data_IF_101017883897
#
_entry.id   IF_101017883897
#
_cell.length_a   1.000
_cell.length_b   1.000
_cell.length_c   1.000
_cell.angle_alpha   90.00
_cell.angle_beta   90.00
_cell.angle_gamma   90.00
#
_symmetry.space_group_name_H-M   'P 1'
#
loop_
_entity.id
_entity.type
_entity.pdbx_description
1 polymer ?
#
# COMPACT_ATOMS: atom_id res chain seq x y z
N UNK A 1 11.88 -28.47 -26.37
CA UNK A 1 12.26 -27.09 -25.44
C UNK A 1 12.14 -25.60 -26.36
N UNK A 2 11.41 -26.06 -27.86
CA UNK A 2 10.75 -24.84 -28.37
C UNK A 2 9.08 -25.08 -28.21
N UNK A 3 8.48 -25.54 -27.59
CA UNK A 3 6.93 -25.78 -27.26
C UNK A 3 6.90 -24.65 -26.80
N UNK A 4 5.46 -23.87 -27.50
CA UNK A 4 4.43 -22.67 -26.91
C UNK A 4 4.34 -23.58 -25.21
N UNK A 5 4.55 -23.19 -24.02
CA UNK A 5 3.46 -23.78 -22.71
C UNK A 5 2.52 -23.45 -23.44
N UNK A 6 1.98 -25.04 -23.28
CA UNK A 6 0.62 -25.23 -23.42
C UNK A 6 -1.12 -24.61 -22.95
N UNK A 7 -1.67 -23.85 -24.02
CA UNK A 7 -2.51 -23.31 -23.72
C UNK A 7 -3.43 -24.25 -22.64
N UNK A 8 -3.77 -23.42 -21.50
CA UNK A 8 -4.94 -23.64 -20.45
C UNK A 8 -6.09 -24.15 -21.23
N UNK A 9 -6.32 -25.04 -21.38
CA UNK A 9 -7.68 -25.78 -21.60
C UNK A 9 -8.20 -26.08 -20.40
N UNK A 10 -9.64 -25.56 -20.99
CA UNK A 10 -10.73 -25.71 -19.70
C UNK A 10 -10.86 -27.11 -18.93
N UNK A 11 -10.65 -27.51 -17.80
CA UNK A 11 -11.07 -28.65 -16.93
C UNK A 11 -9.37 -28.84 -16.09
N UNK A 12 -8.53 -28.02 -15.85
CA UNK A 12 -7.05 -28.10 -15.35
C UNK A 12 -7.11 -26.96 -14.71
N UNK A 13 -7.68 -26.29 -13.56
CA UNK A 13 -7.98 -25.54 -12.63
C UNK A 13 -7.04 -25.93 -11.50
N UNK A 14 -6.03 -26.71 -10.91
CA UNK A 14 -4.90 -26.73 -10.77
C UNK A 14 -3.81 -26.16 -11.25
N UNK A 15 -3.54 -26.25 -12.61
CA UNK A 15 -2.45 -26.37 -13.28
C UNK A 15 -2.36 -24.63 -13.39
N UNK A 16 -3.83 -23.87 -13.49
CA UNK A 16 -3.89 -22.43 -13.38
C UNK A 16 -3.56 -21.90 -12.29
N UNK A 17 -3.91 -22.81 -10.90
CA UNK A 17 -3.58 -22.22 -9.77
C UNK A 17 -2.03 -21.94 -9.40
N UNK A 18 -0.98 -22.93 -10.08
CA UNK A 18 0.61 -23.16 -9.90
C UNK A 18 1.13 -21.52 -10.61
N UNK A 19 0.47 -21.03 -11.45
CA UNK A 19 0.89 -19.84 -12.40
C UNK A 19 0.51 -18.59 -11.91
N UNK A 20 0.41 -18.46 -10.31
CA UNK A 20 0.16 -17.19 -9.92
C UNK A 20 1.41 -16.41 -9.50
N UNK A 21 1.76 -15.41 -10.16
CA UNK A 21 2.75 -14.83 -9.12
C UNK A 21 2.37 -13.32 -8.45
N UNK A 22 2.73 -13.71 -7.36
CA UNK A 22 2.73 -12.25 -5.96
C UNK A 22 3.46 -11.49 -7.03
N UNK A 23 3.46 -9.92 -6.86
CA UNK A 23 3.78 -8.78 -6.70
C UNK A 23 5.27 -8.75 -7.24
N UNK A 24 6.03 -8.75 -8.50
CA UNK A 24 7.01 -8.94 -8.84
C UNK A 24 8.04 -7.54 -9.62
N UNK A 25 8.83 -7.46 -9.82
CA UNK A 25 9.61 -6.17 -10.38
C UNK A 25 9.98 -7.07 -11.85
N UNK A 26 9.83 -5.70 -12.96
CA UNK A 26 10.42 -6.34 -14.47
C UNK A 26 11.81 -6.23 -14.44
N UNK A 27 12.81 -7.02 -14.92
CA UNK A 27 14.07 -7.04 -15.23
C UNK A 27 14.18 -5.82 -16.24
N UNK A 28 14.94 -5.03 -15.98
CA UNK A 28 15.52 -3.78 -16.98
C UNK A 28 15.84 -4.83 -18.39
N UNK A 29 16.82 -5.86 -18.21
CA UNK A 29 17.19 -6.63 -19.04
C UNK A 29 16.51 -7.12 -20.37
N UNK A 30 14.70 -7.05 -20.01
CA UNK A 30 13.88 -7.46 -21.17
C UNK A 30 13.58 -6.00 -21.75
N UNK A 31 14.21 -4.93 -21.05
CA UNK A 31 13.53 -3.72 -22.53
C UNK A 31 14.91 -3.28 -23.25
N UNK A 32 16.08 -4.17 -23.54
CA UNK A 32 16.36 -3.78 -24.23
C UNK A 32 16.69 -5.12 -25.37
N UNK A 33 17.08 -4.43 -26.56
CA UNK A 33 17.66 -5.59 -27.56
C UNK A 33 18.79 -6.33 -27.22
N UNK A 34 18.74 -7.56 -27.39
CA UNK A 34 20.49 -8.71 -27.10
C UNK A 34 20.98 -8.15 -28.40
N UNK A 35 20.80 -7.90 -29.49
CA UNK A 35 21.32 -7.71 -30.97
C UNK A 35 21.43 -6.55 -31.54
N UNK A 36 20.60 -5.53 -31.35
CA UNK A 36 20.93 -4.35 -31.54
C UNK A 36 20.92 -2.99 -30.76
N UNK A 37 22.26 -2.49 -30.29
CA UNK A 37 23.10 -1.83 -29.07
C UNK A 37 22.24 -0.90 -28.88
N UNK A 38 21.75 -0.45 -29.52
CA UNK A 38 20.55 1.18 -29.19
C UNK A 38 19.59 1.14 -29.31
N UNK A 39 18.98 0.10 -29.23
CA UNK A 39 17.57 -0.39 -29.21
C UNK A 39 17.03 -0.66 -28.11
N UNK A 40 15.57 -0.22 -27.55
CA UNK A 40 14.91 -0.14 -26.22
C UNK A 40 13.52 -0.38 -26.26
N UNK A 41 12.49 -1.37 -25.91
CA UNK A 41 11.33 -2.15 -26.20
C UNK A 41 10.45 -1.08 -24.69
N UNK A 42 9.84 -0.79 -25.36
CA UNK A 42 8.60 0.00 -24.26
C UNK A 42 7.16 -0.66 -24.13
N UNK A 43 6.31 -1.58 -23.33
CA UNK A 43 5.35 -1.78 -23.30
C UNK A 43 5.23 -3.25 -23.78
N UNK A 44 4.23 -4.09 -24.65
CA UNK A 44 3.92 -5.42 -24.87
C UNK A 44 4.98 -6.28 -26.11
N UNK A 45 6.41 -5.21 -26.53
CA UNK A 45 7.23 -5.56 -27.09
C UNK A 45 8.09 -6.49 -26.72
N UNK A 46 8.27 -6.11 -25.40
CA UNK A 46 9.14 -6.49 -24.08
C UNK A 46 9.47 -7.92 -23.99
N UNK A 47 10.74 -8.66 -23.97
CA UNK A 47 10.86 -9.87 -23.88
C UNK A 47 10.03 -10.65 -22.43
N UNK A 48 9.36 -11.24 -22.53
CA UNK A 48 8.79 -11.83 -21.34
C UNK A 48 8.26 -13.80 -21.21
N UNK A 49 8.34 -14.46 -20.92
CA UNK A 49 7.77 -16.11 -21.01
C UNK A 49 6.09 -15.44 -20.78
N UNK A 50 5.65 -16.62 -21.27
CA UNK A 50 4.25 -16.66 -21.39
C UNK A 50 3.35 -16.86 -19.99
N UNK A 51 4.13 -16.77 -18.86
CA UNK A 51 3.75 -16.44 -17.36
C UNK A 51 3.69 -15.25 -17.45
N UNK A 52 4.25 -14.07 -17.36
CA UNK A 52 4.74 -13.08 -17.22
C UNK A 52 3.92 -11.92 -18.36
N UNK A 53 3.88 -12.60 -19.58
CA UNK A 53 3.00 -12.21 -20.34
C UNK A 53 1.75 -11.52 -20.04
N UNK A 54 0.77 -12.05 -19.29
CA UNK A 54 0.16 -11.91 -17.92
C UNK A 54 -0.26 -10.67 -17.97
N UNK A 55 0.46 -10.22 -16.81
CA UNK A 55 0.69 -9.30 -15.96
C UNK A 55 1.28 -7.82 -16.92
N UNK A 56 2.40 -8.33 -17.45
CA UNK A 56 3.00 -6.99 -18.19
C UNK A 56 2.44 -6.40 -19.22
N UNK A 57 1.38 -7.15 -20.14
CA UNK A 57 0.40 -6.72 -21.41
C UNK A 57 -0.22 -5.48 -20.84
N UNK A 58 -0.84 -5.69 -19.49
CA UNK A 58 -1.92 -4.39 -19.10
C UNK A 58 -1.25 -2.80 -19.31
N UNK A 59 -2.36 -2.43 -20.19
CA UNK A 59 -2.17 -1.15 -20.24
C UNK A 59 -1.30 0.07 -19.01
N UNK A 60 -2.12 -0.23 -17.75
CA UNK A 60 -0.99 0.44 -16.71
C UNK A 60 0.28 -0.21 -16.43
N UNK A 61 0.88 -1.40 -16.50
CA UNK A 61 2.02 -1.67 -16.29
C UNK A 61 2.53 -1.24 -18.06
N UNK A 62 2.01 -1.02 -19.05
CA UNK A 62 2.73 -0.83 -20.11
C UNK A 62 3.30 0.97 -20.00
N UNK A 63 2.66 1.15 -19.40
CA UNK A 63 2.73 2.53 -18.82
C UNK A 63 4.10 2.69 -18.27
N UNK A 64 4.09 2.06 -16.94
CA UNK A 64 5.20 2.11 -16.31
C UNK A 64 6.36 1.43 -16.89
N UNK A 65 6.77 1.10 -17.73
CA UNK A 65 7.90 -0.05 -18.94
C UNK A 65 7.94 0.77 -19.28
N UNK A 66 7.40 1.89 -19.90
CA UNK A 66 7.63 2.98 -21.09
C UNK A 66 8.62 4.16 -19.72
N UNK A 67 7.56 4.52 -19.11
CA UNK A 67 8.45 5.16 -17.91
C UNK A 67 9.92 4.62 -17.44
N UNK A 68 10.08 3.43 -17.23
CA UNK A 68 11.64 3.23 -16.84
C UNK A 68 12.06 3.52 -18.82
N UNK A 69 11.94 2.22 -19.44
CA UNK A 69 12.69 3.19 -20.69
C UNK A 69 13.05 4.13 -20.89
N UNK A 70 12.36 5.58 -20.31
CA UNK A 70 12.73 6.82 -21.42
C UNK A 70 13.15 6.92 -19.99
N UNK A 71 13.25 6.76 -18.31
CA UNK A 71 14.35 7.09 -17.84
C UNK A 71 15.86 6.54 -18.10
N UNK A 72 16.14 5.45 -18.63
CA UNK A 72 16.95 4.93 -18.84
C UNK A 72 17.63 5.73 -20.47
N UNK A 73 17.06 5.99 -21.22
CA UNK A 73 17.30 6.65 -22.17
C UNK A 73 18.16 7.90 -21.82
N UNK A 74 17.30 8.58 -21.05
CA UNK A 74 17.74 10.08 -20.54
C UNK A 74 19.41 9.04 -19.43
N UNK A 75 19.44 8.08 -18.80
CA UNK A 75 20.64 7.83 -18.29
C UNK A 75 21.75 7.74 -19.62
N UNK A 76 21.34 6.97 -20.10
CA UNK A 76 22.06 6.43 -21.86
C UNK A 76 22.69 7.49 -22.41
N UNK A 77 21.94 8.93 -22.42
CA UNK A 77 22.46 10.28 -23.05
C UNK A 77 23.15 11.07 -22.32
N UNK A 78 22.71 11.08 -20.81
CA UNK A 78 23.49 11.30 -20.13
C UNK A 78 25.28 10.72 -19.69
N UNK A 79 25.49 9.69 -19.61
CA UNK A 79 26.67 8.75 -19.38
C UNK A 79 27.40 8.77 -20.64
N UNK A 80 26.86 8.49 -22.01
CA UNK A 80 26.90 8.05 -23.32
C UNK A 80 27.15 6.67 -23.45
N UNK A 81 26.42 6.19 -22.61
CA UNK A 81 26.12 4.44 -22.41
C UNK A 81 25.01 3.76 -23.49
N UNK A 82 24.96 2.61 -24.13
CA UNK A 82 23.94 1.99 -25.08
C UNK A 82 23.48 1.64 -23.42
N UNK A 83 21.99 1.57 -23.99
CA UNK A 83 20.89 0.32 -22.68
C UNK A 83 21.67 -0.19 -22.46
N UNK A 84 22.73 -1.64 -22.59
CA UNK A 84 23.21 -2.25 -21.74
C UNK A 84 24.28 -2.47 -20.61
N UNK A 85 24.30 -1.59 -20.90
CA UNK A 85 26.12 -1.15 -20.25
C UNK A 85 25.58 0.20 -19.15
N UNK A 86 24.33 0.23 -18.74
CA UNK A 86 23.76 0.42 -17.97
C UNK A 86 23.15 -0.26 -16.30
N UNK A 87 23.28 -1.73 -16.99
CA UNK A 87 22.97 -2.76 -16.46
C UNK A 87 24.38 -3.84 -16.08
N UNK A 88 25.23 -3.85 -15.20
CA UNK A 88 24.87 -3.77 -13.50
C UNK A 88 25.34 -2.17 -12.98
N UNK A 89 25.78 -1.58 -13.77
CA UNK A 89 26.59 0.02 -12.98
C UNK A 89 25.69 0.78 -12.57
N UNK A 90 24.91 1.28 -13.61
CA UNK A 90 24.17 2.35 -13.36
C UNK A 90 22.20 1.92 -12.74
N UNK A 91 22.03 0.50 -12.32
CA UNK A 91 20.84 0.35 -12.20
C UNK A 91 20.20 0.63 -10.91
N UNK A 92 20.93 0.61 -10.00
CA UNK A 92 20.41 1.88 -9.16
C UNK A 92 20.35 2.93 -9.30
N UNK A 93 21.26 3.84 -9.59
CA UNK A 93 20.68 5.22 -10.37
C UNK A 93 19.13 5.16 -11.44
N UNK A 94 18.91 4.47 -11.57
CA UNK A 94 17.81 4.00 -12.74
C UNK A 94 16.60 4.04 -11.51
N UNK A 95 16.67 2.85 -10.85
CA UNK A 95 15.77 2.50 -9.84
C UNK A 95 15.57 3.80 -9.11
N UNK A 96 16.56 4.65 -8.57
CA UNK A 96 16.36 5.60 -7.55
C UNK A 96 15.29 7.56 -8.42
N UNK A 97 16.42 7.12 -9.77
CA UNK A 97 15.55 8.34 -10.29
C UNK A 97 13.78 8.30 -10.66
N UNK A 98 13.51 6.78 -11.31
CA UNK A 98 12.28 5.73 -11.29
C UNK A 98 11.40 6.19 -9.80
N UNK A 99 11.95 6.44 -8.69
CA UNK A 99 11.58 6.80 -7.40
C UNK A 99 11.16 8.22 -7.15
N UNK A 100 12.40 9.19 -7.66
CA UNK A 100 12.19 10.53 -7.74
C UNK A 100 10.96 10.65 -8.55
N UNK A 101 10.70 10.03 -9.35
CA UNK A 101 9.52 10.59 -10.62
C UNK A 101 8.00 9.82 -9.81
N UNK A 102 7.58 9.47 -8.85
CA UNK A 102 6.78 8.50 -8.22
C UNK A 102 6.47 7.19 -8.96
N UNK A 103 7.21 6.36 -9.32
CA UNK A 103 7.46 5.34 -9.94
C UNK A 103 7.56 4.59 -8.90
N UNK A 104 6.55 3.14 -7.92
CA UNK A 104 6.60 2.09 -7.60
C UNK A 104 7.78 0.86 -8.64
N UNK A 105 8.53 0.27 -7.37
CA UNK A 105 9.70 -0.77 -7.56
C UNK A 105 9.15 -1.52 -5.91
N UNK A 106 8.79 -2.55 -6.66
CA UNK A 106 8.69 -3.42 -5.15
C UNK A 106 10.08 -3.86 -4.03
N UNK A 107 10.22 -3.69 -2.83
CA UNK A 107 11.15 -3.78 -2.36
C UNK A 107 12.53 -2.82 -2.76
N UNK A 108 12.02 -2.06 -3.53
CA UNK A 108 13.22 -0.80 -3.72
C UNK A 108 13.19 0.57 -3.16
N UNK A 109 13.66 0.96 -2.25
CA UNK A 109 13.63 2.05 -1.76
C UNK A 109 14.43 3.51 -1.81
N UNK A 110 14.02 4.70 -1.58
CA UNK A 110 14.77 5.94 -1.77
C UNK A 110 15.70 5.51 -1.03
N UNK A 111 16.78 5.79 -1.68
CA UNK A 111 18.37 5.75 -0.92
C UNK A 111 19.31 6.70 -1.58
N UNK A 112 18.53 8.11 -1.92
CA UNK A 112 19.03 9.34 -2.24
C UNK A 112 19.71 10.07 -1.56
N UNK A 113 21.25 10.04 -1.55
CA UNK A 113 22.07 10.59 -0.83
C UNK A 113 21.98 12.23 -0.59
N UNK A 114 21.00 13.09 -1.80
CA UNK A 114 20.73 14.58 -2.42
C UNK A 114 19.61 14.53 -1.16
N UNK A 115 18.66 13.64 -1.17
CA UNK A 115 17.77 13.84 0.01
C UNK A 115 17.63 14.26 1.20
N UNK A 116 17.99 15.59 1.50
CA UNK A 116 17.94 16.25 2.95
C UNK A 116 16.78 15.72 4.17
N UNK A 117 15.58 15.56 3.25
CA UNK A 117 14.66 15.06 4.28
C UNK A 117 15.15 13.27 5.54
N UNK A 118 15.98 13.06 4.43
CA UNK A 118 16.54 11.75 5.27
C UNK A 118 16.69 11.77 6.21
N UNK A 119 17.58 12.85 6.97
CA UNK A 119 18.28 12.71 8.50
C UNK A 119 17.44 13.89 9.22
N UNK A 120 16.47 14.25 8.62
CA UNK A 120 15.73 14.93 9.64
C UNK A 120 14.59 14.14 10.91
N UNK A 121 14.53 14.53 11.87
CA UNK A 121 13.42 13.95 12.68
C UNK A 121 12.26 14.63 12.23
N UNK A 122 10.88 13.80 12.14
CA UNK A 122 9.78 14.21 11.75
C UNK A 122 8.63 13.97 13.21
N UNK A 123 7.72 14.93 13.58
CA UNK A 123 6.85 14.94 14.17
C UNK A 123 5.36 15.22 13.39
N UNK A 124 4.40 14.97 13.86
CA UNK A 124 2.80 15.10 13.05
C UNK A 124 2.02 15.93 14.77
N UNK A 125 1.36 16.62 14.04
CA UNK A 125 -0.08 17.14 15.38
C UNK A 125 -0.77 16.30 15.83
N UNK A 126 -0.99 15.08 15.10
CA UNK A 126 -1.46 13.80 15.43
C UNK A 126 -1.31 12.35 14.29
N UNK A 127 -1.96 10.80 14.95
CA UNK A 127 -1.89 10.07 14.01
C UNK A 127 -3.05 9.28 14.22
N UNK A 128 -3.48 8.83 13.23
CA UNK A 128 -4.43 7.85 12.80
C UNK A 128 -4.12 6.10 14.12
N UNK A 129 -5.27 5.87 14.59
CA UNK A 129 -5.37 4.37 15.27
C UNK A 129 -5.61 3.31 13.84
N UNK A 130 -5.30 2.17 13.53
CA UNK A 130 -6.21 1.12 12.84
C UNK A 130 -6.89 1.10 13.18
N UNK A 131 -8.64 1.56 12.12
CA UNK A 131 -9.80 1.61 12.53
C UNK A 131 -10.69 1.06 11.58
N UNK A 132 -11.42 -0.13 11.35
CA UNK A 132 -12.31 -0.40 10.44
C UNK A 132 -13.35 -0.08 10.71
N UNK A 133 -14.32 0.80 9.87
CA UNK A 133 -16.08 1.27 10.52
C UNK A 133 -16.38 -0.49 10.45
N UNK A 134 -17.84 -0.51 11.33
CA UNK A 134 -18.64 -1.43 11.52
C UNK A 134 -19.08 -1.77 9.89
N UNK A 135 -18.60 -3.02 9.37
CA UNK A 135 -18.92 -3.27 8.21
C UNK A 135 -20.47 -4.25 8.02
N UNK A 136 -20.62 -4.78 6.70
CA UNK A 136 -22.34 -5.18 6.58
C UNK A 136 -21.83 -6.63 5.76
N UNK A 137 -22.81 -7.05 5.47
CA UNK A 137 -22.95 -8.03 4.45
C UNK A 137 -22.71 -7.89 3.24
N UNK A 138 -21.49 -8.87 2.56
CA UNK A 138 -21.11 -8.11 1.45
C UNK A 138 -21.01 -9.53 0.47
N UNK A 139 -21.98 -9.34 -1.16
CA UNK A 139 -21.94 -9.93 -1.55
C UNK A 139 -20.78 -9.94 -2.94
N UNK A 140 -20.89 -10.91 -3.55
CA UNK A 140 -19.80 -11.02 -5.10
C UNK A 140 -20.34 -10.94 -6.53
N UNK A 141 -21.02 -10.47 -7.30
CA UNK A 141 -21.15 -11.24 -8.92
C UNK A 141 -19.85 -11.60 -9.22
N UNK A 142 -20.16 -12.85 -9.62
CA UNK A 142 -19.23 -13.74 -10.26
C UNK A 142 -19.66 -13.98 -11.93
N UNK A 143 -19.09 -13.01 -12.39
CA UNK A 143 -19.76 -12.76 -14.07
C UNK A 143 -19.53 -14.08 -14.54
N UNK A 144 -17.97 -14.78 -14.08
CA UNK A 144 -18.21 -16.36 -15.73
C UNK A 144 -19.02 -17.01 -15.33
N UNK A 145 -19.46 -17.37 -13.73
CA UNK A 145 -20.24 -18.05 -13.31
C UNK A 145 -21.58 -17.94 -13.19
N UNK A 146 -22.19 -16.78 -13.33
CA UNK A 146 -23.33 -16.10 -13.51
C UNK A 146 -24.41 -16.04 -11.65
N UNK A 147 -23.37 -15.93 -10.63
CA UNK A 147 -23.82 -16.65 -9.60
C UNK A 147 -23.61 -15.21 -8.66
N UNK A 148 -24.35 -14.81 -7.07
CA UNK A 148 -23.52 -14.03 -6.65
C UNK A 148 -23.00 -14.87 -5.19
N UNK A 149 -22.11 -14.84 -4.86
CA UNK A 149 -21.29 -15.37 -3.97
C UNK A 149 -21.13 -14.66 -2.77
N UNK A 150 -21.79 -15.00 -1.18
CA UNK A 150 -20.82 -14.40 -0.22
C UNK A 150 -19.80 -13.91 -0.08
N UNK A 151 -19.34 -12.91 0.17
CA UNK A 151 -17.68 -12.43 0.49
C UNK A 151 -17.30 -12.33 2.30
N UNK A 152 -18.68 -12.73 2.68
CA UNK A 152 -18.48 -13.03 4.55
C UNK A 152 -18.65 -14.22 5.04
N UNK A 153 -19.54 -14.95 4.23
CA UNK A 153 -19.87 -16.24 4.96
C UNK A 153 -18.34 -17.06 5.24
N UNK A 154 -18.38 -17.92 6.37
CA UNK A 154 -17.44 -18.51 7.38
C UNK A 154 -17.43 -19.86 7.03
N UNK A 155 -17.99 -20.17 6.20
CA UNK A 155 -18.13 -21.82 5.34
C UNK A 155 -17.04 -21.75 4.88
N UNK A 156 -16.45 -20.61 3.89
CA UNK A 156 -15.82 -20.48 3.21
C UNK A 156 -14.40 -19.69 4.19
N UNK A 157 -13.45 -20.69 4.74
CA UNK A 157 -11.99 -19.43 5.38
C UNK A 157 -11.69 -17.92 4.77
N UNK A 158 -11.81 -17.34 5.85
CA UNK A 158 -11.64 -15.61 5.27
C UNK A 158 -10.17 -15.55 6.11
N UNK A 159 -9.99 -14.64 5.45
CA UNK A 159 -8.87 -13.62 6.60
C UNK A 159 -7.97 -12.16 6.86
N UNK A 160 -7.69 -11.38 7.28
CA UNK A 160 -7.41 -10.18 6.76
C UNK A 160 -6.17 -10.00 7.55
N UNK A 161 -5.13 -9.56 6.28
CA UNK A 161 -4.01 -8.85 6.70
C UNK A 161 -4.44 -7.30 7.27
N UNK A 162 -3.10 -7.68 8.41
CA UNK A 162 -3.39 -5.72 9.33
C UNK A 162 -1.88 -5.63 9.69
N UNK A 163 -1.48 -4.66 10.20
CA UNK A 163 -0.53 -3.84 10.89
C UNK A 163 -0.78 -4.03 12.35
N UNK A 164 0.71 -4.32 12.85
CA UNK A 164 0.39 -3.94 14.40
C UNK A 164 1.86 -3.42 15.26
N UNK A 165 1.45 -2.29 15.70
CA UNK A 165 2.31 -1.48 16.54
C UNK A 165 3.13 -2.08 17.57
N UNK A 166 2.44 -2.92 18.33
CA UNK A 166 2.48 -2.80 19.83
C UNK A 166 3.54 -4.36 19.85
N UNK A 167 4.27 -4.49 21.09
CA UNK A 167 5.37 -6.12 20.97
C UNK A 167 4.08 -7.25 22.02
N UNK A 168 2.89 -6.90 22.09
CA UNK A 168 1.71 -7.64 22.29
C UNK A 168 0.33 -7.45 22.04
N UNK A 169 -0.57 -8.65 21.75
CA UNK A 169 -1.83 -8.49 21.65
C UNK A 169 -2.69 -9.41 22.50
N UNK A 170 -3.50 -8.62 23.36
CA UNK A 170 -4.46 -9.02 24.31
C UNK A 170 -5.34 -10.39 23.60
N UNK A 171 -5.72 -9.44 22.86
CA UNK A 171 -7.25 -10.07 22.13
C UNK A 171 -7.63 -9.67 20.67
N UNK A 172 -7.84 -10.06 19.93
CA UNK A 172 -8.86 -9.44 18.57
C UNK A 172 -10.41 -9.69 18.59
N UNK A 173 -11.09 -8.20 18.47
CA UNK A 173 -12.43 -8.64 18.61
C UNK A 173 -12.82 -8.90 17.10
N UNK A 174 -13.49 -9.67 16.28
CA UNK A 174 -14.48 -9.37 15.79
C UNK A 174 -16.11 -9.41 15.56
N UNK A 175 -15.69 -8.71 14.49
CA UNK A 175 -17.83 -8.24 14.07
C UNK A 175 -18.18 -9.41 13.32
N UNK A 176 -18.96 -10.24 14.04
CA UNK A 176 -19.78 -11.60 13.32
C UNK A 176 -20.67 -11.43 13.41
N UNK A 177 -21.95 -11.59 12.29
CA UNK A 177 -23.12 -11.98 12.35
C UNK A 177 -23.38 -13.39 12.14
N UNK A 178 -24.64 -13.61 13.19
CA UNK A 178 -24.73 -14.97 13.09
C UNK A 178 -26.74 -15.32 12.85
N UNK A 179 -26.76 -15.88 12.11
CA UNK A 179 -28.31 -16.65 11.49
C UNK A 179 -28.50 -17.57 11.88
N UNK A 180 -28.21 -18.12 12.86
CA UNK A 180 -28.45 -19.34 13.43
C UNK A 180 -29.45 -19.16 14.87
N UNK A 181 -29.84 -19.62 15.14
CA UNK A 181 -30.78 -19.82 16.59
C UNK A 181 -30.13 -20.66 17.66
N UNK A 182 -29.07 -21.22 17.10
CA UNK A 182 -28.29 -21.60 18.80
C UNK A 182 -27.16 -21.34 18.46
N UNK A 183 -26.11 -21.20 19.72
CA UNK A 183 -25.00 -20.96 19.59
C UNK A 183 -23.79 -21.60 18.56
N UNK A 184 -23.08 -21.08 18.16
CA UNK A 184 -21.79 -22.14 16.97
C UNK A 184 -20.24 -21.18 17.77
N UNK A 185 -19.51 -21.97 16.99
CA UNK A 185 -18.37 -21.96 17.14
C UNK A 185 -17.62 -21.19 15.80
N UNK A 186 -16.39 -20.31 16.20
CA UNK A 186 -15.98 -19.70 14.99
C UNK A 186 -14.55 -20.29 15.78
N UNK A 187 -13.45 -20.96 14.12
CA UNK A 187 -12.06 -21.22 14.81
C UNK A 187 -11.12 -20.40 14.07
N UNK A 188 -10.80 -19.61 14.84
CA UNK A 188 -9.62 -18.74 14.37
C UNK A 188 -8.17 -18.52 14.59
N UNK A 189 -7.60 -18.52 13.27
CA UNK A 189 -5.96 -18.80 13.37
C UNK A 189 -4.98 -17.62 13.24
N UNK A 190 -4.24 -17.25 14.20
CA UNK A 190 -3.06 -15.50 13.66
C UNK A 190 -1.91 -16.61 13.25
N UNK A 191 -1.52 -15.71 12.26
CA UNK A 191 -0.11 -16.15 11.58
C UNK A 191 0.39 -14.41 11.73
N UNK A 192 1.98 -14.71 11.32
CA UNK A 192 3.11 -13.80 10.96
C UNK A 192 2.88 -13.76 8.86
N UNK A 193 3.17 -12.50 8.57
CA UNK A 193 3.14 -11.95 7.25
C UNK A 193 4.55 -11.06 7.33
N UNK A 194 5.18 -11.58 6.12
CA UNK A 194 6.36 -11.04 5.77
C UNK A 194 5.82 -9.55 5.44
N UNK A 195 4.82 -9.28 4.27
CA UNK A 195 4.16 -8.08 3.96
C UNK A 195 3.38 -8.35 3.41
N UNK A 196 2.70 -7.11 2.87
CA UNK A 196 1.19 -7.20 2.51
C UNK A 196 0.44 -8.14 1.52
N UNK A 197 1.18 -8.44 0.82
CA UNK A 197 0.84 -9.60 -0.61
C UNK A 197 1.47 -11.07 0.30
N UNK A 198 1.89 -11.38 1.48
CA UNK A 198 1.51 -12.70 1.74
C UNK A 198 0.74 -13.25 2.03
N UNK A 199 0.11 -13.96 1.55
CA UNK A 199 -1.08 -14.37 1.77
C UNK A 199 -1.18 -16.23 2.46
N UNK A 200 -0.21 -16.42 2.50
CA UNK A 200 -0.10 -17.82 3.28
C UNK A 200 0.24 -17.82 4.78
N UNK A 201 1.18 -16.62 4.95
CA UNK A 201 1.44 -16.54 5.98
C UNK A 201 2.80 -17.43 6.55
N UNK A 202 4.04 -16.92 5.24
CA UNK A 202 4.87 -17.57 5.65
C UNK A 202 5.65 -18.15 6.74
N UNK A 203 5.95 -17.38 7.85
CA UNK A 203 5.90 -17.78 9.21
C UNK A 203 5.38 -18.81 9.96
N UNK A 204 4.32 -19.39 9.57
CA UNK A 204 3.07 -20.30 10.05
C UNK A 204 2.19 -19.94 10.81
N UNK A 205 1.62 -20.72 11.46
CA UNK A 205 0.76 -20.22 12.71
C UNK A 205 1.58 -20.12 13.92
N UNK A 206 0.87 -19.03 14.17
CA UNK A 206 1.64 -18.65 15.55
C UNK A 206 0.39 -19.23 16.98
N UNK A 207 -0.75 -19.74 17.29
CA UNK A 207 -2.08 -19.65 17.75
C UNK A 207 -3.40 -19.91 16.97
N UNK A 208 -4.03 -20.66 17.53
CA UNK A 208 -5.23 -21.45 17.14
C UNK A 208 -6.27 -20.69 17.90
N UNK A 209 -7.34 -20.67 18.40
CA UNK A 209 -8.48 -20.31 18.99
C UNK A 209 -9.77 -20.74 18.45
N UNK A 210 -10.50 -21.17 19.39
CA UNK A 210 -12.19 -21.40 19.21
C UNK A 210 -12.74 -20.63 20.43
N UNK A 211 -13.65 -19.95 19.63
CA UNK A 211 -14.70 -19.10 20.66
C UNK A 211 -16.57 -19.41 20.05
N UNK A 212 -17.27 -19.00 21.28
CA UNK A 212 -18.21 -19.51 20.83
C UNK A 212 -18.66 -17.52 19.95
N UNK A 213 -19.83 -18.49 19.49
CA UNK A 213 -20.57 -17.13 18.93
C UNK A 213 -22.54 -16.81 19.46
N UNK A 214 -22.87 -15.92 20.20
CA UNK A 214 -24.34 -15.86 20.23
C UNK A 214 -25.12 -15.88 18.98
N UNK A 215 -25.94 -16.79 19.36
CA UNK A 215 -27.22 -16.96 18.09
C UNK A 215 -27.63 -16.13 17.90
N UNK A 216 -28.13 -15.37 16.85
CA UNK A 216 -29.41 -14.64 16.40
C UNK A 216 -28.61 -12.95 16.36
N UNK A 217 -28.23 -12.33 14.77
CA UNK A 217 -27.93 -10.82 15.00
C UNK A 217 -26.64 -10.72 15.22
N UNK A 218 -26.12 -9.73 15.56
CA UNK A 218 -24.49 -9.15 15.20
C UNK A 218 -23.90 -8.83 16.43
N UNK A 219 -22.94 -9.12 16.38
CA UNK A 219 -22.17 -9.12 17.97
C UNK A 219 -20.41 -8.60 17.71
N UNK A 220 -19.50 -8.44 19.08
CA UNK A 220 -18.30 -8.50 18.98
C UNK A 220 -18.16 -9.48 19.22
N UNK A 221 -17.22 -10.32 18.83
CA UNK A 221 -16.65 -12.03 19.58
C UNK A 221 -15.07 -11.58 19.84
N UNK A 222 -15.00 -11.53 20.80
CA UNK A 222 -13.71 -11.50 21.56
C UNK A 222 -13.05 -12.97 21.13
N UNK A 223 -11.61 -12.49 20.92
CA UNK A 223 -10.84 -13.85 20.50
C UNK A 223 -9.57 -13.34 21.48
N UNK A 224 -9.23 -13.76 22.40
CA UNK A 224 -7.94 -13.81 23.77
C UNK A 224 -6.70 -14.48 22.88
N UNK A 225 -5.87 -13.87 22.72
CA UNK A 225 -4.78 -14.46 22.27
C UNK A 225 -3.46 -14.11 23.45
N UNK A 226 -3.34 -13.15 23.68
CA UNK A 226 -3.09 -12.86 24.80
C UNK A 226 -1.01 -13.02 24.54
N UNK A 227 -0.54 -12.85 23.46
CA UNK A 227 0.99 -13.26 23.07
C UNK A 227 1.40 -12.07 22.29
N UNK A 228 3.13 -12.42 22.70
CA UNK A 228 3.66 -11.49 22.58
C UNK A 228 4.24 -11.49 20.98
N UNK A 229 4.28 -10.59 20.14
CA UNK A 229 4.56 -10.52 19.09
C UNK A 229 5.52 -9.10 18.76
N UNK A 230 6.07 -9.36 17.23
CA UNK A 230 7.21 -8.52 16.58
C UNK A 230 5.68 -7.02 16.48
N UNK A 231 6.69 -5.61 16.72
CA UNK A 231 6.29 -4.60 16.70
C UNK A 231 6.54 -4.53 14.70
N UNK A 232 5.88 -3.36 14.72
CA UNK A 232 6.22 -3.01 13.16
C UNK A 232 5.85 -4.14 12.52
N UNK A 233 4.99 -5.09 12.47
CA UNK A 233 4.81 -5.94 11.44
C UNK A 233 3.20 -6.00 10.96
N UNK A 234 3.28 -6.95 9.68
CA UNK A 234 2.29 -7.70 9.43
C UNK A 234 1.80 -9.29 10.08
N UNK A 235 0.40 -8.85 10.67
CA UNK A 235 -0.16 -10.35 10.81
C UNK A 235 -1.08 -11.03 9.95
N UNK A 236 -1.89 -12.01 10.28
CA UNK A 236 -2.73 -12.66 9.40
C UNK A 236 -3.86 -13.21 10.41
N UNK A 237 -5.09 -12.78 10.52
CA UNK A 237 -6.24 -13.34 11.44
C UNK A 237 -7.22 -13.86 10.35
N UNK A 238 -7.23 -16.26 10.43
CA UNK A 238 -8.13 -16.25 9.55
C UNK A 238 -9.14 -16.87 10.71
N UNK A 239 -10.61 -16.85 9.96
CA UNK A 239 -11.74 -17.38 10.65
C UNK A 239 -12.69 -18.48 9.41
N UNK A 240 -12.63 -19.22 10.42
CA UNK A 240 -13.84 -20.37 9.73
C UNK A 240 -14.88 -20.60 10.59
N UNK A 241 -16.34 -20.97 10.07
CA UNK A 241 -17.11 -21.47 10.56
C UNK A 241 -18.06 -22.47 10.09
N UNK A 242 -19.26 -22.76 10.34
CA UNK A 242 -20.45 -22.83 9.42
C UNK A 242 -21.03 -22.48 9.01
N UNK A 243 -21.88 -22.64 7.89
CA UNK A 243 -23.03 -22.00 7.58
C UNK A 243 -23.70 -21.42 8.16
N UNK A 244 -24.27 -19.73 7.95
CA UNK A 244 -24.85 -19.42 8.87
C UNK A 244 -24.45 -17.63 10.11
N UNK A 245 -23.16 -18.27 9.83
CA UNK A 245 -21.84 -17.17 10.38
C UNK A 245 -21.05 -16.92 9.44
N UNK A 246 -21.42 -15.18 9.71
CA UNK A 246 -20.86 -13.73 8.68
C UNK A 246 -19.27 -13.13 9.49
N UNK A 247 -18.46 -13.19 8.72
CA UNK A 247 -17.79 -11.98 9.57
C UNK A 247 -18.05 -10.99 8.76
N UNK A 248 -18.40 -9.90 9.08
CA UNK A 248 -18.64 -8.17 8.76
C UNK A 248 -18.07 -7.51 8.03
N UNK A 249 -18.07 -6.96 6.86
CA UNK A 249 -17.09 -6.67 6.18
C UNK A 249 -17.45 -5.13 5.64
N UNK A 250 -16.32 -4.10 5.48
CA UNK A 250 -16.15 -2.80 4.90
C UNK A 250 -15.45 -2.67 4.02
N UNK A 251 -16.25 -2.29 3.03
CA UNK A 251 -15.72 -1.45 1.39
C UNK A 251 -14.40 -0.51 1.54
N UNK A 252 -14.49 0.14 2.34
CA UNK A 252 -13.45 1.06 2.29
C UNK A 252 -12.44 0.61 3.14
N UNK A 253 -10.98 -0.29 2.74
CA UNK A 253 -9.94 -0.59 3.47
C UNK A 253 -9.21 0.95 4.06
N UNK A 254 -9.25 0.03 5.62
CA UNK A 254 -7.82 1.15 5.55
C UNK A 254 -6.42 1.07 4.83
N UNK A 255 -5.32 1.88 4.95
CA UNK A 255 -4.76 1.61 4.27
C UNK A 255 -3.69 0.37 4.94
N UNK A 256 -2.70 -0.09 4.35
CA UNK A 256 -2.20 -1.74 4.51
C UNK A 256 -3.13 -3.08 5.40
N UNK A 257 -3.96 -3.23 5.09
CA UNK A 257 -4.85 -3.71 5.27
C UNK A 257 -5.15 -4.65 3.95
N UNK A 258 -5.73 -5.93 4.16
CA UNK A 258 -5.89 -6.51 2.72
C UNK A 258 -6.88 -8.15 3.39
N UNK A 259 -8.43 -7.97 2.93
CA UNK A 259 -9.18 -9.29 2.99
C UNK A 259 -8.70 -10.37 1.99
N UNK A 260 -8.99 -11.46 2.57
CA UNK A 260 -8.83 -12.66 1.60
C UNK A 260 -9.92 -13.74 1.93
N UNK A 261 -9.41 -14.59 0.93
CA UNK A 261 -11.18 -15.55 0.79
C UNK A 261 -10.17 -16.64 0.17
N UNK A 262 -10.35 -17.81 0.93
CA UNK A 262 -9.42 -19.33 0.43
C UNK A 262 -11.14 -19.80 -0.12
N UNK A 263 -10.22 -20.19 -1.61
CA UNK A 263 -10.70 -20.98 -2.66
C UNK A 263 -10.24 -21.95 -2.90
N UNK A 264 -10.67 -23.45 -2.92
CA UNK A 264 -9.92 -24.78 -3.51
C UNK A 264 -8.29 -24.65 -3.42
N UNK A 265 -8.38 -24.26 -1.88
CA UNK A 265 -6.88 -23.97 -0.76
C UNK A 265 -6.01 -22.89 -1.40
N UNK A 266 -6.61 -22.09 -1.99
CA UNK A 266 -6.16 -20.92 -2.40
C UNK A 266 -6.26 -19.62 -2.01
N UNK A 267 -5.79 -18.79 -1.41
CA UNK A 267 -5.82 -17.43 -1.16
C UNK A 267 -6.18 -16.28 -2.32
N UNK A 268 -7.04 -15.80 -2.38
CA UNK A 268 -6.91 -14.44 -3.30
C UNK A 268 -7.55 -13.12 -2.47
N UNK A 269 -7.40 -12.32 -2.65
CA UNK A 269 -7.19 -10.72 -2.26
C UNK A 269 -8.88 -10.30 -2.44
N UNK A 270 -9.28 -10.08 -1.63
CA UNK A 270 -10.68 -9.51 -2.16
C UNK A 270 -10.36 -7.89 -1.84
N UNK A 271 -11.03 -6.85 -2.43
CA UNK A 271 -11.25 -5.33 -1.91
C UNK A 271 -11.68 -5.05 -0.63
N UNK A 272 -11.91 -4.30 -0.02
CA UNK A 272 -12.26 -3.81 1.23
C UNK A 272 -11.15 -4.64 1.96
N UNK A 273 -11.98 -4.67 3.62
CA UNK A 273 -11.20 -5.44 4.94
C UNK A 273 -12.48 -6.18 5.78
N UNK A 274 -12.24 -6.80 6.34
CA UNK A 274 -13.25 -7.62 7.79
C UNK A 274 -13.41 -6.61 8.52
N UNK A 275 -14.28 -6.64 9.76
CA UNK A 275 -14.46 -5.64 10.46
C UNK A 275 -13.37 -6.58 11.96
N UNK A 276 -12.69 -5.96 12.29
CA UNK A 276 -11.93 -6.03 13.66
C UNK A 276 -11.69 -4.86 14.55
N UNK A 277 -11.58 -5.23 15.82
CA UNK A 277 -10.73 -4.65 16.74
C UNK A 277 -9.61 -5.23 17.59
N UNK A 278 -8.52 -3.99 17.57
CA UNK A 278 -7.18 -5.22 18.63
C UNK A 278 -7.23 -4.60 19.45
N UNK A 279 -6.48 -5.37 20.18
CA UNK A 279 -6.50 -4.51 21.99
C UNK A 279 -5.05 -5.41 21.98
N UNK A 280 -3.96 -4.27 22.60
CA UNK A 280 -3.96 -2.63 22.76
C UNK A 280 -4.28 -1.71 21.06
N UNK A 281 -4.98 -0.96 21.18
CA UNK A 281 -4.90 -0.12 20.07
C UNK A 281 -3.83 0.24 19.24
N UNK A 282 -3.73 0.09 18.07
CA UNK A 282 -2.43 0.49 17.36
C UNK A 282 -2.48 1.30 16.68
N UNK A 283 -0.99 2.06 16.23
CA UNK A 283 -1.08 3.71 15.70
C UNK A 283 -0.36 2.77 14.06
N UNK A 284 -0.67 2.44 13.48
CA UNK A 284 0.65 2.42 12.43
C UNK A 284 0.56 3.34 11.53
N UNK A 285 -0.03 4.64 11.61
CA UNK A 285 0.29 5.39 10.74
C UNK A 285 1.06 6.58 10.73
N UNK A 286 2.00 6.65 11.77
CA UNK A 286 2.85 7.57 12.35
C UNK A 286 3.35 8.42 11.09
N UNK A 287 4.07 9.59 12.08
CA UNK A 287 4.71 10.74 10.93
C UNK A 287 6.44 10.26 9.95
N UNK A 288 6.26 9.31 11.06
CA UNK A 288 8.25 8.43 10.76
C UNK A 288 8.04 7.91 9.34
N UNK A 289 6.71 7.24 9.24
CA UNK A 289 6.50 6.99 7.59
C UNK A 289 6.56 7.46 6.57
N UNK A 290 6.17 9.05 6.47
CA UNK A 290 6.98 9.91 5.67
C UNK A 290 8.19 10.05 5.30
N UNK A 291 9.53 9.41 5.91
CA UNK A 291 10.12 9.28 6.01
C UNK A 291 11.33 7.81 5.37
N UNK A 292 10.35 7.13 4.98
CA UNK A 292 10.46 5.59 5.08
C UNK A 292 11.45 5.23 3.44
N UNK A 293 11.22 6.52 2.69
CA UNK A 293 11.17 6.06 1.51
C UNK A 293 10.66 5.13 0.23
N UNK A 294 9.64 4.58 0.63
CA UNK A 294 8.68 3.84 0.36
C UNK A 294 7.50 4.55 0.05
N UNK A 295 6.98 5.04 -1.01
CA UNK A 295 5.30 5.54 -1.03
C UNK A 295 4.00 4.86 -1.70
N UNK A 296 4.16 3.53 -0.72
CA UNK A 296 3.09 2.57 -0.85
C UNK A 296 2.99 1.87 0.42
N UNK A 297 1.95 0.65 0.44
CA UNK A 297 1.69 -0.16 1.19
C UNK A 297 2.90 -1.44 0.70
N UNK A 298 3.64 -2.02 1.35
CA UNK A 298 4.59 -3.34 1.15
C UNK A 298 4.86 -3.67 2.27
N UNK A 299 6.30 -3.69 2.81
CA UNK A 299 6.18 -4.52 3.65
C UNK A 299 6.00 -3.53 5.21
N UNK A 300 5.52 -2.55 5.43
CA UNK A 300 4.68 -1.47 6.02
C UNK A 300 3.70 -0.52 5.05
N UNK A 301 3.13 -0.12 6.40
CA UNK A 301 2.01 0.91 5.75
C UNK A 301 2.61 2.20 4.88
N UNK A 302 3.82 2.66 5.80
CA UNK A 302 4.50 3.79 4.90
C UNK A 302 3.97 4.80 4.35
N UNK A 303 2.61 5.32 5.10
CA UNK A 303 1.87 6.58 5.25
C UNK A 303 1.75 7.08 6.50
N UNK A 304 1.64 8.18 6.49
CA UNK A 304 1.14 9.30 7.63
C UNK A 304 -0.18 9.48 7.38
N UNK A 305 -1.44 9.22 8.53
CA UNK A 305 -3.03 9.89 8.37
C UNK A 305 -2.96 10.49 9.80
N UNK A 306 -3.56 11.73 9.42
CA UNK A 306 -3.86 12.51 11.13
C UNK A 306 -5.13 11.89 11.47
N UNK A 307 -5.52 11.84 12.89
CA UNK A 307 -6.12 11.40 13.40
C UNK A 307 -7.80 12.09 12.93
N UNK A 308 -8.72 11.36 12.19
CA UNK A 308 -9.91 11.85 11.53
C UNK A 308 -10.55 12.72 12.88
N UNK A 309 -10.47 12.64 14.10
CA UNK A 309 -11.20 13.09 15.51
C UNK A 309 -10.80 14.27 15.39
N UNK A 310 -9.92 14.82 15.10
CA UNK A 310 -9.24 16.52 15.79
C UNK A 310 -9.28 17.49 14.60
N UNK A 311 -10.05 16.92 13.41
CA UNK A 311 -10.28 18.20 12.04
C UNK A 311 -9.38 18.78 11.43
N UNK A 312 -9.35 19.69 10.73
CA UNK A 312 -7.88 20.12 10.02
C UNK A 312 -7.83 21.35 10.53
N UNK A 313 -6.93 22.43 10.70
CA UNK A 313 -5.95 22.06 9.81
C UNK A 313 -5.07 20.52 10.60
N UNK A 314 -3.57 20.30 9.96
CA UNK A 314 -2.88 18.86 10.59
C UNK A 314 -1.60 19.79 10.19
N UNK A 315 -0.45 19.15 11.31
CA UNK A 315 0.67 19.77 10.69
C UNK A 315 1.68 18.33 10.93
N UNK A 316 2.80 18.56 9.80
CA UNK A 316 3.51 17.47 9.99
C UNK A 316 5.14 19.15 10.37
N UNK A 317 5.83 18.56 11.07
CA UNK A 317 6.84 19.52 11.16
C UNK A 317 8.65 18.48 10.96
N UNK A 318 9.49 18.94 10.06
CA UNK A 318 10.60 17.72 10.10
C UNK A 318 11.67 18.88 10.63
N UNK A 319 12.08 18.32 11.45
CA UNK A 319 13.47 19.14 12.13
C UNK A 319 14.76 18.44 11.49
N UNK A 320 15.51 19.19 10.83
CA UNK A 320 17.20 19.01 10.45
C UNK A 320 17.92 18.65 11.55
N UNK A 321 19.22 17.80 11.59
CA UNK A 321 19.70 17.91 12.34
C UNK A 321 20.72 19.12 12.61
N UNK A 322 20.67 19.81 11.36
CA UNK A 322 21.95 21.25 11.63
C UNK A 322 21.19 22.28 10.48
N UNK A 323 21.27 23.50 10.69
CA UNK A 323 20.99 24.22 9.43
C UNK A 323 20.95 23.85 8.63
N UNK A 324 20.32 24.03 7.21
CA UNK A 324 20.49 23.09 5.72
C UNK A 324 19.75 24.12 4.83
N UNK A 325 20.32 24.45 4.15
CA UNK A 325 20.39 25.34 2.41
C UNK A 325 19.30 24.28 1.41
N UNK A 326 18.11 24.29 1.41
CA UNK A 326 17.49 23.98 -0.01
C UNK A 326 16.50 24.82 -0.86
N UNK A 327 15.91 24.54 -1.72
CA UNK A 327 15.26 24.75 -2.93
C UNK A 327 13.74 24.21 -2.83
N UNK A 328 13.96 23.53 -3.15
CA UNK A 328 13.10 22.32 -3.42
C UNK A 328 12.42 21.26 -2.64
N UNK A 329 11.23 21.28 -2.41
CA UNK A 329 10.11 19.85 -1.32
C UNK A 329 9.41 19.40 -2.49
N UNK A 330 9.73 17.93 -2.86
CA UNK A 330 9.09 17.12 -2.92
C UNK A 330 7.42 16.52 -2.25
N UNK A 331 6.21 16.79 -2.67
CA UNK A 331 5.29 16.14 -1.59
C UNK A 331 4.39 14.75 -2.24
N UNK A 332 4.57 13.40 -1.78
CA UNK A 332 3.46 12.69 -2.48
C UNK A 332 2.16 12.58 -1.72
N UNK A 333 1.01 12.64 -2.23
CA UNK A 333 0.01 12.59 -1.39
C UNK A 333 -0.62 11.32 -1.39
N UNK A 334 -2.07 10.99 -0.57
CA UNK A 334 -2.93 10.12 -0.61
C UNK A 334 -3.71 9.99 -1.90
N UNK A 335 -3.93 9.11 -3.29
CA UNK A 335 -4.93 9.72 -4.13
C UNK A 335 -5.35 8.09 -4.45
N UNK A 336 -5.50 7.36 -2.78
CA UNK A 336 -6.06 6.04 -3.02
C UNK A 336 -5.58 4.92 -4.57
N UNK A 337 -4.58 4.43 -4.61
CA UNK A 337 -3.98 3.80 -5.57
C UNK A 337 -4.47 2.56 -5.58
N UNK A 338 -5.39 2.07 -4.47
CA UNK A 338 -5.67 0.80 -4.15
C UNK A 338 -7.33 0.55 -5.02
N UNK A 339 -8.17 1.95 -5.32
CA UNK A 339 -8.63 1.81 -6.01
C UNK A 339 -8.95 1.64 -7.76
N UNK A 340 -9.69 0.62 -8.91
CA UNK A 340 -9.41 0.63 -10.18
C UNK A 340 -9.94 1.68 -11.13
N UNK A 341 -8.90 2.13 -11.64
CA UNK A 341 -9.19 3.50 -12.73
C UNK A 341 -10.50 3.29 -13.74
N UNK A 342 -10.84 2.04 -13.68
CA UNK A 342 -12.11 1.59 -14.31
C UNK A 342 -13.30 1.89 -13.70
N UNK A 343 -13.44 2.16 -12.22
CA UNK A 343 -14.58 2.25 -11.21
C UNK A 343 -14.63 4.34 -10.90
N UNK A 344 -13.35 5.23 -11.83
CA UNK A 344 -13.38 6.16 -11.29
C UNK A 344 -13.64 7.10 -12.63
N UNK A 345 -14.87 7.96 -12.38
CA UNK A 345 -15.19 8.98 -13.28
C UNK A 345 -14.30 9.48 -14.07
N UNK A 346 -13.88 10.33 -14.92
CA UNK A 346 -12.82 11.15 -15.37
C UNK A 346 -12.87 12.68 -14.63
N UNK A 347 -11.73 12.80 -14.58
CA UNK A 347 -11.49 14.17 -13.63
C UNK A 347 -11.73 13.53 -12.19
N UNK A 348 -12.06 12.61 -11.58
CA UNK A 348 -12.34 12.46 -10.20
C UNK A 348 -11.10 12.72 -9.42
N UNK A 349 -11.34 13.33 -8.37
CA UNK A 349 -10.89 13.63 -7.05
C UNK A 349 -10.36 12.86 -6.40
N UNK A 350 -9.58 11.87 -5.72
CA UNK A 350 -10.16 11.33 -4.52
C UNK A 350 -10.50 11.79 -3.10
N UNK A 351 -11.02 11.56 -2.64
CA UNK A 351 -11.40 12.19 -1.16
C UNK A 351 -9.94 12.36 -0.42
N UNK A 352 -9.15 11.38 -0.46
CA UNK A 352 -8.44 11.26 0.41
C UNK A 352 -7.18 12.10 0.26
N UNK A 353 -7.18 12.72 -0.78
CA UNK A 353 -6.13 13.76 -1.81
C UNK A 353 -6.01 14.88 -0.90
N UNK A 354 -5.29 15.60 -0.42
CA UNK A 354 -4.82 16.92 -0.19
C UNK A 354 -5.15 17.61 -0.82
N UNK A 355 -5.95 19.05 -0.42
CA UNK A 355 -6.51 19.81 -1.33
C UNK A 355 -5.97 21.05 -1.29
N UNK A 356 -5.78 21.72 0.26
CA UNK A 356 -5.44 22.90 0.87
C UNK A 356 -4.50 22.69 1.37
N UNK A 357 -3.51 23.34 1.11
CA UNK A 357 -1.81 23.06 2.39
C UNK A 357 -0.91 24.17 1.86
N UNK A 358 0.02 24.77 2.82
CA UNK A 358 1.32 25.60 3.22
C UNK A 358 2.19 24.86 3.31
N UNK A 359 3.38 25.55 2.90
CA UNK A 359 4.52 25.03 3.49
C UNK A 359 5.31 26.22 4.20
N UNK A 360 6.02 26.22 5.07
CA UNK A 360 6.38 27.11 6.20
C UNK A 360 8.23 26.71 6.44
N UNK A 361 8.21 27.50 7.24
CA UNK A 361 9.78 27.51 7.59
C UNK A 361 9.77 28.29 8.76
N UNK A 362 10.72 27.82 9.82
CA UNK A 362 11.41 28.45 10.76
C UNK A 362 12.10 29.76 10.60
N UNK A 363 12.09 30.81 11.15
CA UNK A 363 13.10 32.08 11.84
C UNK A 363 13.27 32.23 12.91
N UNK A 364 14.28 31.79 13.40
CA UNK A 364 14.29 32.41 15.05
C UNK A 364 13.21 32.34 16.15
N UNK A 365 12.10 30.90 15.99
CA UNK A 365 10.91 30.39 16.34
C UNK A 365 9.05 31.46 15.54
N UNK A 366 9.87 32.00 14.34
CA UNK A 366 8.66 32.50 13.88
C UNK A 366 8.17 31.53 12.40
N UNK A 367 6.90 31.32 12.31
CA UNK A 367 6.63 30.71 10.94
C UNK A 367 6.75 31.43 9.52
N UNK A 368 7.37 31.38 8.85
CA UNK A 368 7.48 32.35 7.63
C UNK A 368 7.02 31.39 6.30
N UNK A 369 5.67 31.88 6.15
CA UNK A 369 5.21 30.53 4.67
C UNK A 369 5.99 30.91 3.38
N UNK A 370 6.64 29.94 3.03
CA UNK A 370 7.32 29.68 1.33
C UNK A 370 6.26 29.72 0.45
N UNK A 371 4.89 28.83 0.54
CA UNK A 371 4.20 29.02 -0.40
C UNK A 371 2.58 28.36 0.09
N UNK A 372 1.75 29.05 -0.29
CA UNK A 372 0.27 28.31 -0.32
C UNK A 372 -0.26 27.68 -1.55
N UNK A 373 -0.86 26.10 -1.18
CA UNK A 373 -1.48 25.84 -2.42
C UNK A 373 -2.51 25.62 -2.36
N UNK A 374 -3.47 25.92 -3.47
CA UNK A 374 -5.30 25.66 -3.04
C UNK A 374 -5.24 24.52 -4.49
N UNK A 375 -6.79 23.90 -4.10
CA UNK A 375 -7.81 23.16 -5.05
C UNK A 375 -6.41 21.75 -5.51
N UNK A 376 -5.57 21.46 -5.06
CA UNK A 376 -4.48 20.47 -5.32
C UNK A 376 -5.30 18.70 -5.45
N UNK A 377 -5.02 17.89 -6.70
CA UNK A 377 -5.75 17.15 -7.04
C UNK A 377 -4.70 15.89 -7.64
N UNK A 378 -3.21 16.82 -7.52
CA UNK A 378 -2.15 15.73 -7.66
C UNK A 378 -1.73 14.93 -7.05
N UNK A 379 -0.91 13.60 -7.51
CA UNK A 379 -0.93 12.61 -5.98
C UNK A 379 0.98 13.66 -5.77
N UNK A 380 1.71 14.30 -6.64
CA UNK A 380 2.91 14.38 -6.65
C UNK A 380 2.92 15.79 -7.11
N UNK A 381 3.67 16.50 -6.23
CA UNK A 381 3.78 18.22 -5.88
C UNK A 381 5.34 18.29 -6.03
N UNK A 382 6.20 19.26 -6.82
CA UNK A 382 7.32 19.70 -6.69
C UNK A 382 7.01 21.13 -6.47
N UNK A 383 7.82 21.53 -5.63
CA UNK A 383 7.84 23.14 -5.43
C UNK A 383 9.15 23.38 -5.31
N UNK A 384 9.56 24.48 -6.13
CA UNK A 384 10.76 25.23 -6.17
C UNK A 384 10.52 26.66 -5.94
N UNK A 385 11.80 27.13 -5.28
CA UNK A 385 11.75 28.73 -4.58
C UNK A 385 13.04 28.88 -4.56
N UNK A 386 13.23 30.02 -4.39
CA UNK A 386 14.85 30.61 -3.65
C UNK A 386 15.27 30.05 -2.62
N UNK A 387 16.45 29.76 -2.37
CA UNK A 387 17.10 28.67 -1.42
C UNK A 387 16.86 29.56 -0.44
N UNK A 388 16.63 28.55 0.66
CA UNK A 388 16.37 29.27 2.60
C UNK A 388 17.56 28.39 3.17
N UNK A 389 17.82 28.70 4.15
CA UNK A 389 18.13 28.02 4.97
C UNK A 389 18.17 27.82 6.77
N UNK A 390 17.32 27.04 7.01
CA UNK A 390 16.71 26.81 8.14
C UNK A 390 16.63 25.80 8.93
N UNK A 391 16.37 25.33 9.95
CA UNK A 391 16.39 23.92 10.87
C UNK A 391 14.94 23.38 10.63
N UNK A 392 14.12 23.76 10.56
CA UNK A 392 12.32 23.46 10.53
C UNK A 392 11.92 23.84 9.38
N UNK A 393 10.88 22.73 9.08
CA UNK A 393 10.22 23.38 7.75
C UNK A 393 8.68 22.30 8.07
N UNK A 394 8.19 22.90 7.73
CA UNK A 394 6.65 22.39 8.42
C UNK A 394 5.16 22.18 7.18
N UNK A 395 4.52 21.33 6.93
CA UNK A 395 3.70 21.38 6.00
C UNK A 395 2.36 21.63 6.68
N UNK A 396 1.38 22.22 6.78
CA UNK A 396 0.41 22.41 7.01
C UNK A 396 -0.80 22.47 5.92
N UNK A 397 -1.55 21.50 6.48
CA UNK A 397 -2.89 20.61 5.47
C UNK A 397 -4.54 21.45 5.95
N UNK A 398 -4.83 22.08 5.57
CA UNK A 398 -5.97 22.68 5.63
C UNK A 398 -7.38 22.40 5.52
N UNK A 399 -7.20 21.35 4.34
CA UNK A 399 -8.41 20.55 3.36
C UNK A 399 -7.77 19.60 2.34
N UNK A 400 -8.83 18.53 2.69
CA UNK A 400 -8.66 17.38 1.52
C UNK A 400 -10.04 17.44 0.32
N UNK A 401 -10.38 16.45 -0.26
CA UNK A 401 -10.83 16.29 -1.34
C UNK A 401 -12.61 15.40 -0.57
N UNK A 402 -12.90 15.62 0.37
CA UNK A 402 -13.77 15.10 1.68
C UNK A 402 -12.92 13.96 2.48
N UNK A 403 -12.20 13.78 2.76
CA UNK A 403 -11.72 12.44 3.43
C UNK A 403 -10.82 13.55 5.19
N UNK A 404 -11.86 12.95 6.08
CA UNK A 404 -11.60 13.96 7.55
C UNK A 404 -9.93 13.80 7.62
N UNK A 405 -9.26 13.35 7.42
CA UNK A 405 -7.73 12.73 7.56
C UNK A 405 -6.22 13.45 6.88
N UNK A 406 -5.86 14.40 7.33
CA UNK A 406 -4.58 14.68 6.25
C UNK A 406 -3.76 13.56 5.81
N UNK A 407 -3.03 13.29 4.62
CA UNK A 407 -2.82 12.07 4.43
C UNK A 407 -1.29 12.36 3.38
N UNK A 408 0.07 11.95 3.81
CA UNK A 408 1.54 11.86 3.11
C UNK A 408 1.82 10.54 3.23
N UNK A 409 2.13 10.49 1.79
CA UNK A 409 3.11 8.91 1.60
C UNK A 409 4.86 9.28 1.94
N UNK A 410 4.96 10.70 1.05
CA UNK A 410 6.53 10.94 1.35
C UNK A 410 6.93 12.52 1.37
N UNK A 411 7.55 12.72 1.99
CA UNK A 411 8.26 14.39 1.56
C UNK A 411 9.73 14.44 1.46
N UNK A 412 10.23 14.97 0.00
CA UNK A 412 12.15 15.00 0.35
C UNK A 412 11.83 16.24 -0.41
N UNK A 413 13.25 16.71 0.34
CA UNK A 413 14.26 18.15 0.11
C UNK A 413 15.12 17.68 -0.17
N UNK A 414 15.23 18.89 -1.17
CA UNK A 414 16.87 19.09 -2.59
C UNK A 414 17.07 20.24 -2.55
N UNK A 415 18.58 20.54 -2.90
CA UNK A 415 19.04 21.32 -3.33
C UNK A 415 19.52 21.58 -4.24
N UNK A 416 18.71 21.66 -5.74
CA UNK A 416 18.62 21.71 -7.07
C UNK A 416 18.70 22.81 -8.04
#
# INVERSE_FOLDING_TARGET
KDLPPEPSFPGKSEEIGKRQATVYSIPFRSLYSKDIPNLMMAGRDISVTHVALGTTRLMGTCSTIGQATGAAAYLCTKYSLQPRDLYPEKIHELQQLLLKQDGFIPQIKNSDPKDLARDARITASSSAKLQIAQGDLATEYDHPRQRTISMTGLETERALIFPITSDHIDSIDLYIESHLHESAEIEVTLKKAMHIWDYDGSEGILTKQKVAVPPSGVSWVKVPFNLSVNPKSFYIITARSQTGIFWRYHKKPPVGTAALSKEKNKWTSTKGAYTIRIYPEVFPYEAENILSGVSRPENWTNIWISDPSQGMPQTVTLEFPVETTFNTVYLTFDTNLTQTHMSTPPLYCFPECVKDYSISYDTQGTWKEILHCHDNYQRRKIHRFSPITTQKLQIEIYATHGDPSARIYEIRVYNE
#
